data_IF_331038149622
#
_entry.id   IF_331038149622
#
_cell.length_a   1.000
_cell.length_b   1.000
_cell.length_c   1.000
_cell.angle_alpha   90.00
_cell.angle_beta   90.00
_cell.angle_gamma   90.00
#
_symmetry.space_group_name_H-M   'P 1'
#
loop_
_entity.id
_entity.type
_entity.pdbx_description
1 polymer ?
#
# COMPACT_ATOMS: atom_id res chain seq x y z
N UNK A 1 31.97 48.56 -7.74
CA UNK A 1 31.39 47.64 -8.90
C UNK A 1 31.39 46.20 -8.18
N UNK A 2 32.92 45.82 -8.15
CA UNK A 2 33.27 44.93 -8.20
C UNK A 2 32.77 44.23 -7.14
N UNK A 3 32.49 44.62 -5.63
CA UNK A 3 32.18 44.31 -4.41
C UNK A 3 30.36 43.97 -4.57
N UNK A 4 29.75 44.75 -5.96
CA UNK A 4 28.32 44.18 -6.18
C UNK A 4 28.12 43.05 -6.85
N UNK A 5 29.24 42.87 -7.74
CA UNK A 5 29.25 41.10 -8.52
C UNK A 5 29.96 40.00 -7.75
N UNK A 6 30.50 40.39 -6.99
CA UNK A 6 31.27 39.52 -5.55
C UNK A 6 29.86 38.89 -5.20
N UNK A 7 29.23 40.00 -4.45
CA UNK A 7 27.75 39.92 -3.53
C UNK A 7 27.34 38.90 -4.56
N UNK A 8 26.75 38.80 -6.18
CA UNK A 8 25.70 38.29 -6.72
C UNK A 8 26.05 37.18 -6.73
N UNK A 9 27.24 36.84 -7.45
CA UNK A 9 27.99 35.66 -7.20
C UNK A 9 27.74 34.67 -6.39
N UNK A 10 28.03 35.08 -5.04
CA UNK A 10 27.79 34.51 -3.74
C UNK A 10 26.55 34.01 -3.33
N UNK A 11 25.50 34.89 -3.30
CA UNK A 11 23.87 34.97 -3.68
C UNK A 11 23.48 33.66 -4.56
N UNK A 12 23.96 33.35 -5.84
CA UNK A 12 23.83 32.58 -6.50
C UNK A 12 24.29 31.53 -6.05
N UNK A 13 25.32 31.30 -5.82
CA UNK A 13 25.66 29.86 -5.41
C UNK A 13 25.59 29.08 -3.80
N UNK A 14 25.20 30.11 -2.96
CA UNK A 14 24.03 29.89 -2.31
C UNK A 14 22.64 29.51 -2.39
N UNK A 15 21.98 29.89 -3.29
CA UNK A 15 20.54 29.23 -3.92
C UNK A 15 20.91 28.19 -4.30
N UNK A 16 22.59 27.98 -5.22
CA UNK A 16 22.90 26.34 -5.93
C UNK A 16 22.51 25.33 -5.12
N UNK A 17 23.50 25.61 -3.90
CA UNK A 17 23.50 24.95 -2.83
C UNK A 17 22.48 24.50 -2.47
N UNK A 18 21.22 25.43 -1.85
CA UNK A 18 20.17 24.96 -1.35
C UNK A 18 19.01 24.37 -2.16
N UNK A 19 19.41 24.29 -3.08
CA UNK A 19 18.44 23.78 -4.82
C UNK A 19 18.85 22.31 -4.77
N UNK A 20 20.15 21.97 -4.55
CA UNK A 20 20.46 20.64 -4.24
C UNK A 20 20.34 20.16 -3.25
N UNK A 21 20.02 20.62 -2.06
CA UNK A 21 19.64 20.21 -0.85
C UNK A 21 17.93 19.49 -0.60
N UNK A 22 17.54 20.97 -1.31
CA UNK A 22 16.13 20.74 -1.41
C UNK A 22 15.75 19.76 -2.61
N UNK A 23 16.47 19.22 -3.70
CA UNK A 23 16.30 18.60 -4.68
C UNK A 23 16.53 16.59 -4.40
N UNK A 24 18.02 16.95 -3.04
CA UNK A 24 17.74 15.71 -2.28
C UNK A 24 16.94 14.98 -1.38
N UNK A 25 16.02 15.90 -0.74
CA UNK A 25 15.19 15.32 0.31
C UNK A 25 13.93 15.50 -0.58
N UNK A 26 13.58 16.02 -1.73
CA UNK A 26 12.58 15.73 -2.46
C UNK A 26 12.74 14.50 -3.46
N UNK A 27 13.78 13.43 -3.69
CA UNK A 27 14.47 12.25 -4.01
C UNK A 27 14.04 11.98 -2.74
N UNK A 28 14.44 11.37 -1.89
CA UNK A 28 13.91 10.65 -0.68
C UNK A 28 12.64 10.94 -0.11
N UNK A 29 11.70 11.97 -0.19
CA UNK A 29 9.91 12.10 -0.20
C UNK A 29 9.15 11.43 -1.47
N UNK A 30 9.92 11.40 -2.58
CA UNK A 30 9.47 10.55 -3.35
C UNK A 30 9.49 8.92 -3.36
N UNK A 31 10.68 8.61 -2.49
CA UNK A 31 10.78 7.14 -2.27
C UNK A 31 10.27 6.53 -1.05
N UNK A 32 9.70 7.54 -0.17
CA UNK A 32 8.98 7.15 0.98
C UNK A 32 7.69 6.89 0.28
N UNK A 33 6.93 8.10 -0.66
CA UNK A 33 6.00 8.08 -1.08
C UNK A 33 5.52 6.42 -2.02
N UNK A 34 6.35 6.42 -2.41
CA UNK A 34 5.98 4.93 -3.68
C UNK A 34 6.55 3.97 -2.27
N UNK A 35 7.13 3.80 -1.44
CA UNK A 35 6.88 2.36 -0.09
C UNK A 35 5.97 2.79 0.36
N UNK A 36 5.30 4.03 1.03
CA UNK A 36 3.76 3.81 1.20
C UNK A 36 2.55 3.35 0.39
N UNK A 37 2.86 3.39 -0.85
CA UNK A 37 1.60 3.09 -2.16
C UNK A 37 2.37 1.66 -1.80
N UNK A 38 3.52 0.75 -2.20
CA UNK A 38 3.43 -0.46 -2.47
C UNK A 38 2.76 -1.13 -0.77
N UNK A 39 3.39 -0.86 0.47
CA UNK A 39 3.03 -1.29 1.86
C UNK A 39 1.58 -1.56 1.65
N UNK A 40 0.76 0.06 1.27
CA UNK A 40 -0.97 -0.08 0.87
C UNK A 40 -1.45 -1.18 0.14
N UNK A 41 -0.48 -1.21 -1.31
CA UNK A 41 -0.85 -1.82 -2.53
C UNK A 41 -0.85 -3.40 -2.12
N UNK A 42 0.19 -4.02 -1.04
CA UNK A 42 0.71 -5.26 -0.85
C UNK A 42 -0.82 -5.63 0.55
N UNK A 43 -0.86 -4.71 1.39
CA UNK A 43 -1.92 -4.77 2.43
C UNK A 43 -3.19 -4.78 2.18
N UNK A 44 -3.76 -4.10 1.71
CA UNK A 44 -5.07 -3.95 0.91
C UNK A 44 -5.39 -4.99 -0.04
N UNK A 45 -4.45 -5.70 -0.74
CA UNK A 45 -4.70 -6.76 -1.46
C UNK A 45 -4.56 -8.06 -0.57
N UNK A 46 -3.54 -8.34 0.43
CA UNK A 46 -3.52 -9.19 1.69
C UNK A 46 -5.45 -9.39 2.77
N UNK A 47 -6.03 -8.05 3.14
CA UNK A 47 -6.99 -7.76 3.43
C UNK A 47 -8.40 -8.47 2.56
N UNK A 48 -7.70 -8.17 1.36
CA UNK A 48 -9.08 -8.22 0.14
C UNK A 48 -9.01 -10.21 0.06
N UNK A 49 -7.86 -10.52 0.03
CA UNK A 49 -8.10 -12.22 0.22
C UNK A 49 -8.48 -13.15 1.19
N UNK A 50 -8.52 -12.63 2.29
CA UNK A 50 -8.89 -12.45 3.80
C UNK A 50 -10.11 -12.41 3.68
N UNK A 51 -11.03 -11.33 3.12
CA UNK A 51 -12.36 -10.93 3.29
C UNK A 51 -12.58 -12.18 2.11
N UNK A 52 -11.94 -12.30 1.27
CA UNK A 52 -12.53 -13.40 -0.17
C UNK A 52 -12.63 -14.71 0.79
N UNK A 53 -11.89 -15.38 1.71
CA UNK A 53 -11.44 -16.45 2.05
C UNK A 53 -12.54 -16.74 2.84
N UNK A 54 -12.46 -15.68 3.67
CA UNK A 54 -13.99 -14.97 5.24
C UNK A 54 -15.44 -15.79 4.21
N UNK A 55 -15.66 -15.03 3.28
CA UNK A 55 -17.15 -15.20 2.47
C UNK A 55 -17.08 -16.63 1.59
N UNK A 56 -16.01 -16.82 0.83
CA UNK A 56 -16.37 -18.17 0.67
C UNK A 56 -16.11 -19.46 1.11
N UNK A 57 -15.65 -19.64 2.27
CA UNK A 57 -15.94 -20.19 3.54
C UNK A 57 -17.82 -20.36 3.65
N UNK A 58 -17.97 -19.64 4.42
CA UNK A 58 -19.39 -19.02 4.90
C UNK A 58 -20.43 -19.65 3.41
N UNK A 59 -19.46 -19.23 2.42
CA UNK A 59 -20.59 -19.86 1.24
C UNK A 59 -20.77 -20.91 1.17
N UNK A 60 -19.90 -21.92 1.24
CA UNK A 60 -19.73 -23.27 1.08
C UNK A 60 -20.21 -23.78 2.10
N UNK A 61 -20.37 -23.12 3.55
CA UNK A 61 -21.13 -24.14 4.48
C UNK A 61 -22.27 -23.60 4.93
N UNK A 62 -22.96 -22.42 3.97
CA UNK A 62 -24.50 -22.05 3.93
C UNK A 62 -24.98 -23.70 2.55
N UNK A 63 -23.70 -23.30 1.67
CA UNK A 63 -24.39 -23.86 0.57
C UNK A 63 -24.55 -25.68 0.75
N UNK A 64 -23.51 -26.25 1.07
CA UNK A 64 -23.10 -27.36 1.29
C UNK A 64 -23.02 -28.31 2.54
N UNK A 65 -22.58 -27.61 3.89
CA UNK A 65 -23.04 -27.80 5.04
C UNK A 65 -24.46 -28.13 5.69
N UNK A 66 -25.45 -26.94 5.48
CA UNK A 66 -26.61 -27.14 5.87
C UNK A 66 -27.22 -27.97 5.50
N UNK A 67 -27.39 -28.60 4.13
CA UNK A 67 -27.98 -29.13 3.58
C UNK A 67 -27.96 -30.42 4.19
N UNK A 68 -26.51 -31.11 4.26
CA UNK A 68 -25.78 -31.89 5.29
C UNK A 68 -26.28 -32.55 6.74
N UNK A 69 -26.57 -31.31 7.58
CA UNK A 69 -27.05 -30.90 8.81
C UNK A 69 -28.41 -31.30 9.08
N UNK A 70 -29.52 -30.52 7.70
CA UNK A 70 -30.96 -30.97 7.85
C UNK A 70 -31.38 -32.18 7.42
N UNK A 71 -30.05 -33.16 6.72
CA UNK A 71 -30.39 -34.44 6.68
C UNK A 71 -31.60 -34.63 5.56
N UNK A 72 -32.10 -33.57 4.84
CA UNK A 72 -33.09 -33.77 3.57
C UNK A 72 -32.74 -34.05 2.70
N UNK A 73 -31.14 -34.23 2.03
CA UNK A 73 -30.85 -34.33 0.13
C UNK A 73 -30.84 -36.07 0.05
N UNK A 74 -31.48 -36.31 -1.03
CA UNK A 74 -31.31 -37.21 -1.66
C UNK A 74 -29.96 -38.17 -1.42
N UNK A 75 -29.50 -39.20 -1.53
CA UNK A 75 -28.52 -39.92 -1.31
C UNK A 75 -27.39 -39.36 -2.25
N UNK A 76 -27.66 -39.31 -3.84
CA UNK A 76 -26.48 -38.88 -4.81
C UNK A 76 -26.13 -36.93 -4.40
N UNK A 77 -26.95 -36.16 -4.04
CA UNK A 77 -26.92 -34.80 -3.60
C UNK A 77 -25.76 -34.66 -2.29
N UNK A 78 -26.18 -35.44 -1.21
CA UNK A 78 -25.31 -35.69 -0.17
C UNK A 78 -23.54 -35.60 -0.39
N UNK A 79 -23.74 -36.50 -1.77
CA UNK A 79 -22.77 -36.90 -2.28
C UNK A 79 -21.50 -35.95 -2.35
N UNK A 80 -22.45 -35.53 -3.54
CA UNK A 80 -22.07 -33.99 -4.17
C UNK A 80 -21.36 -32.58 -3.10
N UNK A 81 -22.73 -32.70 -2.01
CA UNK A 81 -22.00 -31.66 -1.02
C UNK A 81 -20.75 -32.01 -0.32
N UNK A 82 -20.62 -33.65 0.16
CA UNK A 82 -19.52 -33.51 0.87
C UNK A 82 -17.97 -33.35 0.09
N UNK A 83 -18.25 -33.68 -1.11
CA UNK A 83 -17.28 -33.54 -1.94
C UNK A 83 -16.65 -32.56 -2.30
N UNK A 84 -17.86 -31.30 -2.51
CA UNK A 84 -17.74 -29.55 -1.97
C UNK A 84 -16.71 -28.92 -1.29
N UNK A 85 -17.13 -30.06 0.72
CA UNK A 85 -16.41 -29.74 1.80
C UNK A 85 -15.10 -30.18 1.64
N UNK A 86 -15.06 -31.23 0.93
CA UNK A 86 -13.37 -31.79 1.20
C UNK A 86 -12.26 -30.67 1.34
N UNK A 87 -12.35 -29.84 0.18
CA UNK A 87 -10.87 -29.31 0.26
C UNK A 87 -11.10 -28.51 1.76
N UNK A 88 -11.98 -27.90 2.28
CA UNK A 88 -11.72 -26.92 3.56
C UNK A 88 -11.80 -28.24 4.61
N UNK A 89 -12.01 -29.14 4.65
CA UNK A 89 -12.19 -30.25 5.65
C UNK A 89 -10.51 -30.57 5.65
N UNK A 90 -9.47 -31.02 4.69
CA UNK A 90 -8.35 -31.68 4.37
C UNK A 90 -7.61 -30.26 5.03
N UNK A 91 -7.99 -28.82 4.92
CA UNK A 91 -7.08 -28.16 5.11
C UNK A 91 -7.58 -27.70 6.63
N UNK A 92 -8.58 -27.96 7.49
CA UNK A 92 -8.35 -28.04 9.00
C UNK A 92 -7.96 -29.33 9.57
N UNK A 93 -7.16 -30.22 9.18
CA UNK A 93 -6.38 -31.09 9.77
C UNK A 93 -7.12 -31.26 10.90
N UNK A 94 -8.15 -31.91 10.77
CA UNK A 94 -9.14 -32.77 11.32
C UNK A 94 -8.65 -34.51 12.33
N UNK A 95 -8.70 -35.07 13.39
CA UNK A 95 -8.06 -36.37 13.44
C UNK A 95 -8.58 -37.22 12.51
N UNK A 96 -7.64 -38.05 12.79
CA UNK A 96 -7.78 -39.29 11.26
C UNK A 96 -9.18 -40.43 11.54
N UNK A 97 -9.81 -40.59 12.50
CA UNK A 97 -10.74 -41.28 13.23
C UNK A 97 -11.90 -40.01 13.08
N UNK A 98 -12.15 -38.48 13.10
CA UNK A 98 -13.27 -37.96 12.38
C UNK A 98 -12.81 -38.03 10.78
N UNK A 99 -12.31 -37.85 10.68
CA UNK A 99 -12.07 -37.69 8.61
C UNK A 99 -12.17 -39.17 8.11
N UNK A 100 -12.05 -39.97 8.52
CA UNK A 100 -12.91 -41.75 7.87
C UNK A 100 -14.23 -41.89 8.25
N UNK A 101 -14.71 -41.11 9.64
CA UNK A 101 -16.10 -41.29 9.73
C UNK A 101 -16.74 -40.07 8.69
N UNK A 102 -16.23 -39.02 8.29
CA UNK A 102 -17.28 -37.85 7.71
C UNK A 102 -17.79 -38.35 6.45
N UNK A 103 -17.18 -39.28 5.53
CA UNK A 103 -17.55 -39.60 4.09
C UNK A 103 -18.67 -40.67 4.27
N UNK A 104 -18.57 -41.51 4.87
CA UNK A 104 -19.90 -42.41 5.62
C UNK A 104 -21.51 -41.55 6.00
N UNK A 105 -20.77 -40.63 6.87
CA UNK A 105 -21.79 -39.98 8.06
C UNK A 105 -22.17 -38.46 7.05
N UNK A 106 -21.94 -38.21 5.94
CA UNK A 106 -22.41 -36.71 5.14
C UNK A 106 -23.38 -37.23 4.36
N UNK A 107 -22.61 -38.23 3.43
CA UNK A 107 -23.69 -39.43 2.63
C UNK A 107 -24.91 -39.81 2.95
N UNK A 108 -24.81 -40.06 4.50
CA UNK A 108 -26.34 -41.06 4.87
C UNK A 108 -27.42 -40.62 5.26
N UNK A 109 -28.57 -41.03 4.90
CA UNK A 109 -29.63 -40.34 4.70
C UNK A 109 -29.96 -40.00 6.34
N UNK A 110 -30.60 -38.80 6.19
CA UNK A 110 -30.59 -37.83 7.69
C UNK A 110 -31.28 -38.73 8.88
N UNK A 111 -32.33 -39.93 8.49
CA UNK A 111 -32.89 -40.94 9.06
C UNK A 111 -32.18 -41.88 9.72
N UNK A 112 -31.06 -42.27 9.05
CA UNK A 112 -30.72 -43.88 8.53
C UNK A 112 -29.66 -43.56 10.01
N UNK A 113 -28.94 -41.87 10.48
CA UNK A 113 -27.50 -41.56 11.44
C UNK A 113 -28.09 -41.70 12.72
N UNK A 114 -27.01 -42.95 13.14
CA UNK A 114 -26.79 -42.81 14.62
C UNK A 114 -26.24 -41.67 15.16
N UNK A 115 -26.90 -41.50 16.85
CA UNK A 115 -25.74 -41.14 17.72
C UNK A 115 -24.62 -40.71 17.46
N UNK A 116 -23.63 -41.59 16.69
CA UNK A 116 -22.33 -40.85 16.63
C UNK A 116 -22.23 -39.93 15.07
N UNK A 117 -23.19 -40.58 14.36
CA UNK A 117 -23.04 -39.73 12.66
C UNK A 117 -23.36 -38.28 13.16
N UNK A 118 -24.60 -38.21 14.20
CA UNK A 118 -24.51 -36.81 14.66
C UNK A 118 -23.60 -36.02 15.60
N UNK A 119 -23.30 -36.84 16.06
CA UNK A 119 -21.49 -35.90 16.87
C UNK A 119 -20.49 -35.77 15.85
N UNK A 120 -20.58 -36.58 14.62
CA UNK A 120 -19.46 -36.05 14.48
C UNK A 120 -19.60 -35.04 13.12
N UNK A 121 -21.18 -34.96 12.55
CA UNK A 121 -21.30 -33.49 11.67
C UNK A 121 -21.36 -32.41 12.69
N UNK A 122 -21.51 -32.61 13.63
CA UNK A 122 -21.58 -31.82 15.14
C UNK A 122 -19.97 -30.85 15.31
N UNK A 123 -19.13 -32.21 15.05
CA UNK A 123 -17.70 -31.43 15.19
C UNK A 123 -17.04 -31.71 14.42
N UNK A 124 -17.62 -31.34 12.63
CA UNK A 124 -17.29 -30.59 11.45
C UNK A 124 -17.84 -29.26 11.42
N UNK A 125 -19.29 -28.73 12.26
CA UNK A 125 -19.64 -27.75 12.02
C UNK A 125 -18.96 -26.83 13.21
N UNK A 126 -18.88 -27.27 14.22
CA UNK A 126 -18.23 -26.42 14.95
C UNK A 126 -16.61 -26.21 14.78
N UNK A 127 -15.94 -27.01 14.09
CA UNK A 127 -14.45 -26.81 13.29
C UNK A 127 -14.28 -26.23 11.89
N UNK A 128 -15.37 -25.70 11.41
CA UNK A 128 -15.56 -24.85 10.58
C UNK A 128 -16.35 -23.53 10.97
N UNK A 129 -17.23 -23.42 11.72
CA UNK A 129 -17.52 -22.44 12.63
C UNK A 129 -16.29 -21.74 13.08
N UNK A 130 -15.46 -22.13 14.32
CA UNK A 130 -14.21 -21.98 14.49
C UNK A 130 -13.53 -21.43 13.18
N UNK A 131 -13.31 -22.21 12.18
CA UNK A 131 -12.06 -21.48 11.27
C UNK A 131 -12.58 -20.26 10.96
N UNK A 132 -14.14 -20.01 10.25
CA UNK A 132 -14.58 -18.81 9.81
C UNK A 132 -14.84 -18.09 11.15
N UNK A 133 -14.60 -17.86 12.15
CA UNK A 133 -14.77 -16.94 13.38
C UNK A 133 -13.35 -16.22 13.23
N UNK A 134 -12.14 -17.22 13.10
CA UNK A 134 -10.85 -17.00 13.05
C UNK A 134 -10.19 -15.98 11.93
N UNK A 135 -11.04 -16.35 10.55
CA UNK A 135 -11.00 -15.34 9.24
C UNK A 135 -12.02 -13.94 9.53
N UNK A 136 -12.88 -14.06 10.09
CA UNK A 136 -14.06 -12.97 10.21
C UNK A 136 -12.69 -12.14 11.58
N UNK A 137 -12.10 -12.88 12.53
CA UNK A 137 -11.72 -12.16 13.62
C UNK A 137 -9.94 -11.14 12.63
N UNK A 138 -9.65 -11.80 11.94
CA UNK A 138 -8.65 -11.22 10.59
C UNK A 138 -8.68 -10.38 10.01
N UNK A 139 -10.41 -10.60 9.34
CA UNK A 139 -11.11 -9.64 8.49
C UNK A 139 -10.80 -7.88 9.17
N UNK A 140 -11.51 -8.39 10.58
CA UNK A 140 -11.93 -7.20 11.62
C UNK A 140 -10.68 -6.70 12.28
N UNK A 141 -9.59 -7.43 12.29
CA UNK A 141 -7.99 -6.37 12.78
C UNK A 141 -7.71 -6.01 12.00
N UNK A 142 -7.57 -6.29 10.39
CA UNK A 142 -7.38 -6.21 9.41
C UNK A 142 -7.54 -4.57 8.89
N UNK A 143 -8.95 -4.38 9.35
CA UNK A 143 -9.52 -2.57 8.95
C UNK A 143 -8.72 -1.84 9.65
N UNK A 144 -7.84 -1.52 10.89
CA UNK A 144 -7.06 -0.75 11.53
C UNK A 144 -6.08 -0.49 10.39
N UNK A 145 -4.93 -1.63 9.60
CA UNK A 145 -3.95 -1.55 8.76
C UNK A 145 -4.56 -0.74 7.41
N UNK A 146 -5.81 -1.23 7.11
CA UNK A 146 -6.55 -0.11 5.71
C UNK A 146 -6.38 1.07 5.69
N UNK A 147 -6.91 1.98 6.70
CA UNK A 147 -6.55 3.16 7.38
C UNK A 147 -5.41 3.75 7.73
N UNK A 148 -4.61 2.92 8.60
CA UNK A 148 -3.38 3.39 9.06
C UNK A 148 -2.31 3.30 7.43
N UNK A 149 -2.37 2.21 6.35
CA UNK A 149 -1.84 2.69 5.71
C UNK A 149 -2.47 3.71 4.32
N UNK A 150 -3.69 3.99 4.23
CA UNK A 150 -4.31 4.80 3.28
C UNK A 150 -3.86 6.43 4.21
N UNK A 151 -3.66 6.38 5.57
CA UNK A 151 -3.50 7.69 6.10
C UNK A 151 -1.82 8.22 5.69
N UNK A 152 -0.99 6.87 5.94
CA UNK A 152 0.06 7.05 5.54
C UNK A 152 0.75 7.37 3.94
N UNK A 153 -0.06 7.09 3.25
CA UNK A 153 0.19 7.68 1.91
C UNK A 153 -0.07 9.09 1.94
N UNK A 154 -1.55 9.16 2.49
CA UNK A 154 -1.94 10.74 2.50
C UNK A 154 -0.76 11.97 2.55
N UNK A 155 -0.33 11.30 4.04
CA UNK A 155 0.65 12.31 4.56
C UNK A 155 1.98 12.19 3.83
N UNK A 156 2.16 11.09 3.26
CA UNK A 156 3.75 11.07 2.76
C UNK A 156 3.37 11.51 0.85
N UNK A 157 2.39 11.87 0.57
CA UNK A 157 1.85 12.51 -0.64
C UNK A 157 2.09 13.84 -0.25
N UNK A 158 1.63 14.49 0.56
CA UNK A 158 1.53 15.60 0.92
C UNK A 158 3.07 16.47 1.09
N UNK A 159 3.71 15.56 1.98
CA UNK A 159 4.68 15.88 2.34
C UNK A 159 5.82 15.81 0.75
N UNK A 160 5.48 14.89 0.15
CA UNK A 160 6.43 15.30 -1.61
C UNK A 160 5.48 16.23 -2.05
N UNK A 161 4.50 16.63 -2.31
CA UNK A 161 3.83 18.03 -2.70
C UNK A 161 4.40 18.99 -1.94
N UNK A 162 4.59 19.03 -0.66
CA UNK A 162 5.32 20.55 -0.45
C UNK A 162 6.85 20.64 -0.91
N UNK A 163 7.55 19.74 -0.40
CA UNK A 163 8.93 19.60 -1.07
C UNK A 163 9.20 20.15 -2.90
N UNK A 164 8.07 19.46 -3.44
CA UNK A 164 8.25 19.86 -5.17
C UNK A 164 7.74 20.78 -5.50
N UNK A 165 6.89 21.98 -4.53
CA UNK A 165 6.63 23.38 -4.44
C UNK A 165 8.02 23.69 -4.32
N UNK A 166 8.48 23.41 -2.87
CA UNK A 166 10.24 23.68 -2.29
C UNK A 166 11.18 24.18 -3.60
N UNK A 167 11.15 22.96 -4.08
CA UNK A 167 11.96 23.14 -5.51
C UNK A 167 11.66 23.50 -6.51
N UNK A 168 10.32 23.67 -7.25
CA UNK A 168 10.18 24.47 -7.79
C UNK A 168 10.42 26.24 -7.58
N UNK A 169 9.81 26.67 -6.40
CA UNK A 169 10.34 27.97 -5.69
C UNK A 169 11.71 28.27 -6.02
N UNK A 170 13.00 27.61 -5.58
CA UNK A 170 14.11 27.64 -5.16
C UNK A 170 14.94 27.45 -6.83
N UNK A 171 14.19 26.81 -7.84
CA UNK A 171 15.16 27.31 -9.18
C UNK A 171 14.62 28.01 -9.43
N UNK A 172 13.06 28.28 -9.51
CA UNK A 172 13.01 29.64 -9.80
C UNK A 172 13.43 30.81 -9.34
N UNK A 173 13.88 30.76 -8.16
CA UNK A 173 15.23 32.00 -7.40
C UNK A 173 16.06 32.06 -7.76
N UNK A 174 17.32 31.00 -8.22
CA UNK A 174 17.66 30.50 -8.76
C UNK A 174 18.32 30.84 -10.41
N UNK A 175 17.18 30.92 -10.77
CA UNK A 175 17.35 31.26 -12.56
C UNK A 175 17.09 33.04 -12.72
N UNK A 176 16.72 34.02 -11.35
CA UNK A 176 16.28 35.42 -10.77
C UNK A 176 17.59 35.60 -10.95
N UNK A 177 18.53 34.90 -9.87
CA UNK A 177 19.43 35.28 -9.43
C UNK A 177 21.03 35.30 -10.16
N UNK A 178 20.71 34.16 -11.01
CA UNK A 178 21.58 34.01 -12.42
C UNK A 178 21.76 34.91 -13.92
N UNK A 179 20.07 35.42 -13.86
CA UNK A 179 20.25 36.44 -14.73
C UNK A 179 20.37 38.02 -13.63
N UNK A 180 20.28 38.12 -12.85
CA UNK A 180 20.43 39.48 -12.00
C UNK A 180 21.98 39.53 -11.81
N UNK A 181 23.04 38.27 -11.75
CA UNK A 181 24.92 38.57 -12.05
C UNK A 181 24.57 38.58 -13.49
N UNK A 182 24.40 37.90 -14.34
CA UNK A 182 24.70 38.00 -15.31
C UNK A 182 24.92 39.78 -16.02
N UNK A 183 23.66 40.27 -15.95
CA UNK A 183 23.73 41.93 -15.79
C UNK A 183 24.51 42.60 -14.99
N UNK A 184 24.94 42.22 -14.27
CA UNK A 184 25.27 42.98 -13.18
C UNK A 184 27.35 42.81 -13.96
N UNK A 185 27.18 41.67 -14.68
CA UNK A 185 28.96 41.48 -14.82
C UNK A 185 29.30 42.31 -16.18
N UNK A 186 27.63 42.39 -17.46
CA UNK A 186 27.52 43.40 -18.51
C UNK A 186 27.57 43.93 -18.68
N UNK A 187 27.20 45.02 -16.90
CA UNK A 187 27.02 46.53 -16.32
C UNK A 187 28.48 46.65 -16.42
N UNK A 188 29.28 45.58 -15.30
CA UNK A 188 30.78 46.60 -15.20
C UNK A 188 32.00 46.15 -15.78
N UNK A 189 31.05 45.06 -17.17
CA UNK A 189 32.30 45.26 -18.18
C UNK A 189 32.28 46.71 -19.15
N UNK A 190 30.73 47.08 -19.08
CA UNK A 190 31.00 47.91 -20.22
C UNK A 190 31.46 49.55 -19.39
N UNK A 191 31.50 49.25 -18.18
CA UNK A 191 31.92 50.79 -17.02
C UNK A 191 33.61 50.34 -16.91
N UNK A 192 34.44 49.51 -17.32
CA UNK A 192 35.56 49.28 -17.15
C UNK A 192 35.91 49.80 -18.79
N UNK A 193 35.21 49.61 -19.88
CA UNK A 193 35.49 49.45 -21.15
C UNK A 193 35.40 51.28 -21.46
N UNK A 194 34.02 52.36 -20.78
CA UNK A 194 34.03 53.88 -20.73
C UNK A 194 34.84 54.00 -19.99
N UNK A 195 36.01 53.32 -18.83
CA UNK A 195 36.70 53.97 -18.01
C UNK A 195 38.32 54.28 -18.92
N UNK A 196 38.44 52.89 -19.38
CA UNK A 196 39.16 52.90 -20.63
C UNK A 196 39.59 53.85 -21.25
N UNK A 197 38.61 54.18 -22.13
CA UNK A 197 38.24 55.00 -23.37
C UNK A 197 38.48 56.75 -22.76
N UNK A 198 37.68 57.15 -21.54
CA UNK A 198 37.94 58.13 -21.16
C UNK A 198 39.73 58.95 -20.92
N UNK A 199 39.97 57.25 -20.54
CA UNK A 199 42.14 57.11 -19.88
C UNK A 199 42.27 57.59 -21.19
N UNK A 200 42.12 57.04 -22.21
CA UNK A 200 42.77 56.73 -23.60
C UNK A 200 42.79 58.54 -24.04
N UNK A 201 41.53 58.86 -24.28
CA UNK A 201 41.18 60.60 -24.64
C UNK A 201 41.86 61.58 -24.06
N UNK A 202 42.36 61.44 -22.51
CA UNK A 202 42.76 62.42 -21.97
C UNK A 202 44.46 61.80 -21.16
N UNK A 203 44.85 61.53 -22.33
CA UNK A 203 46.71 61.45 -22.11
C UNK A 203 47.32 61.87 -22.70
N UNK A 204 46.85 63.18 -23.35
CA UNK A 204 47.29 64.12 -24.12
C UNK A 204 47.84 65.44 -23.51
#
# INVERSE_FOLDING_TARGET
>A
AEVSKAEKLSASEDLASSLGEITKSLVDKRIALQVAKDDQRVGDSKHAADVAAAEGLKQVMDAHLVPIVVGGSDQSDAEGHFQALMPLIVSLKLDSSLSSALETTCTKPGFDRSSFDKLVIQELESALAAHLHTLQGIVSSGMSGLTSRAATVEVTSKEHDAWQYKQDTAAAALSVAQQVMHEACNTLISAQEAVTQFDAEHAD
#
